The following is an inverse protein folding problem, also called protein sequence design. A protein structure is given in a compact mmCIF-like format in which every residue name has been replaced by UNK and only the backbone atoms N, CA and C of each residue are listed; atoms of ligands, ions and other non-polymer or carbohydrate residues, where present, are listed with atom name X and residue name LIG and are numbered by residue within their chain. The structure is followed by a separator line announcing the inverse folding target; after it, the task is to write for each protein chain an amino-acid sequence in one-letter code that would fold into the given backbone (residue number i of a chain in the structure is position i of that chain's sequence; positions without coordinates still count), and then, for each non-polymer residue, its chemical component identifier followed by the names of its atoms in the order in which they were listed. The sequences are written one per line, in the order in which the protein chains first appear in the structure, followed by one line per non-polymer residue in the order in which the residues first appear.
data_IF_694131536031
#
_entry.id   IF_694131536031
#
_cell.length_a   1.000
_cell.length_b   1.000
_cell.length_c   1.000
_cell.angle_alpha   90.00
_cell.angle_beta   90.00
_cell.angle_gamma   90.00
#
_symmetry.space_group_name_H-M   'P 1'
#
loop_
_entity.id
_entity.type
_entity.pdbx_description
1 polymer ?
#
# COMPACT_ATOMS: atom_id res chain seq x y z
N UNK A 1 -16.62 -60.39 -39.25
CA UNK A 1 -18.40 -60.05 -38.95
C UNK A 1 -18.26 -59.55 -37.46
N UNK A 2 -17.90 -60.32 -36.16
CA UNK A 2 -17.30 -59.49 -34.82
C UNK A 2 -16.68 -58.37 -35.01
N UNK A 3 -15.33 -57.98 -35.95
CA UNK A 3 -14.57 -56.92 -35.47
C UNK A 3 -15.42 -55.33 -36.14
N UNK A 4 -16.44 -55.91 -37.32
CA UNK A 4 -17.14 -54.58 -37.77
C UNK A 4 -18.51 -54.38 -36.47
N UNK A 5 -18.66 -55.41 -35.77
CA UNK A 5 -19.64 -54.94 -34.32
C UNK A 5 -18.87 -54.60 -33.55
N UNK A 6 -17.99 -54.86 -33.31
CA UNK A 6 -17.11 -54.00 -32.53
C UNK A 6 -16.85 -52.82 -32.53
N UNK A 7 -16.12 -52.52 -34.00
CA UNK A 7 -16.12 -50.75 -34.78
C UNK A 7 -17.44 -50.16 -34.40
N UNK A 8 -18.37 -50.92 -34.33
CA UNK A 8 -19.92 -50.02 -34.40
C UNK A 8 -20.25 -49.99 -33.12
N UNK A 9 -20.07 -50.67 -32.20
CA UNK A 9 -20.08 -50.32 -30.52
C UNK A 9 -18.99 -49.62 -30.32
N UNK A 10 -18.01 -49.46 -30.42
CA UNK A 10 -16.76 -49.07 -29.91
C UNK A 10 -16.16 -47.39 -30.37
N UNK A 11 -16.78 -47.36 -31.67
CA UNK A 11 -16.41 -46.19 -32.77
C UNK A 11 -17.47 -44.94 -31.55
N UNK A 12 -18.24 -44.75 -31.46
CA UNK A 12 -19.06 -43.35 -30.88
C UNK A 12 -18.45 -43.06 -29.49
N UNK A 13 -17.72 -44.33 -28.44
CA UNK A 13 -17.09 -44.17 -27.19
C UNK A 13 -15.72 -43.74 -27.62
N UNK A 14 -15.18 -44.09 -28.39
CA UNK A 14 -13.47 -43.62 -29.02
C UNK A 14 -13.67 -42.09 -29.30
N UNK A 15 -14.83 -41.48 -30.14
CA UNK A 15 -14.85 -40.21 -30.36
C UNK A 15 -15.18 -39.75 -29.46
N UNK A 16 -16.22 -39.82 -28.36
CA UNK A 16 -16.78 -39.07 -26.78
C UNK A 16 -15.41 -39.21 -25.99
N UNK A 17 -13.90 -40.01 -25.82
CA UNK A 17 -13.25 -40.22 -24.99
C UNK A 17 -12.21 -38.60 -25.89
N UNK A 18 -11.99 -39.09 -27.12
CA UNK A 18 -11.18 -37.94 -27.55
C UNK A 18 -11.86 -36.44 -27.71
N UNK A 19 -13.12 -36.32 -27.77
CA UNK A 19 -13.46 -35.14 -27.16
C UNK A 19 -13.80 -34.43 -25.68
N UNK A 20 -13.62 -35.82 -24.93
CA UNK A 20 -13.20 -35.52 -23.43
C UNK A 20 -11.76 -34.93 -23.11
N UNK A 21 -10.99 -35.96 -23.87
CA UNK A 21 -9.61 -35.46 -23.80
C UNK A 21 -9.22 -33.73 -23.85
N UNK A 22 -10.08 -33.31 -25.37
CA UNK A 22 -9.86 -31.83 -25.73
C UNK A 22 -10.27 -30.97 -24.91
N UNK A 23 -11.32 -31.27 -24.46
CA UNK A 23 -12.39 -30.56 -23.00
C UNK A 23 -11.47 -30.58 -21.94
N UNK A 24 -10.89 -31.68 -21.12
CA UNK A 24 -10.03 -31.57 -20.16
C UNK A 24 -8.53 -30.48 -20.39
N UNK A 25 -7.86 -30.74 -21.65
CA UNK A 25 -6.95 -29.87 -21.95
C UNK A 25 -7.31 -28.48 -22.27
N UNK A 26 -7.97 -28.28 -22.53
CA UNK A 26 -9.04 -26.86 -22.44
C UNK A 26 -9.11 -26.06 -20.93
N UNK A 27 -9.92 -27.09 -20.43
CA UNK A 27 -10.11 -26.87 -18.78
C UNK A 27 -8.86 -26.76 -18.53
N UNK A 28 -7.46 -27.18 -18.39
CA UNK A 28 -6.50 -27.22 -17.52
C UNK A 28 -5.49 -25.72 -18.44
N UNK A 29 -5.83 -25.57 -19.23
CA UNK A 29 -4.82 -24.36 -20.10
C UNK A 29 -5.77 -22.99 -19.56
N UNK A 30 -6.88 -22.90 -19.39
CA UNK A 30 -7.94 -21.72 -18.77
C UNK A 30 -7.49 -21.77 -17.32
N UNK A 31 -7.29 -23.06 -16.19
CA UNK A 31 -6.94 -22.71 -14.88
C UNK A 31 -5.97 -22.48 -14.83
N UNK A 32 -4.67 -23.02 -15.92
CA UNK A 32 -2.97 -22.37 -15.58
C UNK A 32 -3.68 -20.53 -15.76
N UNK A 33 -4.59 -20.32 -16.53
CA UNK A 33 -4.67 -19.16 -16.79
C UNK A 33 -5.00 -17.86 -16.02
N UNK A 34 -6.35 -18.58 -15.12
CA UNK A 34 -7.20 -17.81 -13.92
C UNK A 34 -6.28 -16.72 -13.04
N UNK A 35 -4.72 -17.56 -12.81
CA UNK A 35 -4.24 -16.74 -11.95
C UNK A 35 -2.95 -16.65 -11.65
N UNK A 36 -2.04 -15.76 -11.95
CA UNK A 36 -0.78 -15.65 -12.58
C UNK A 36 0.13 -14.51 -11.84
N UNK A 37 1.26 -14.60 -11.30
CA UNK A 37 2.18 -13.91 -10.97
C UNK A 37 2.72 -12.53 -12.38
N UNK A 38 2.33 -11.74 -12.17
CA UNK A 38 3.68 -10.36 -13.49
C UNK A 38 3.91 -9.29 -12.36
N UNK A 39 4.27 -8.64 -13.26
CA UNK A 39 4.91 -7.88 -13.21
C UNK A 39 4.86 -6.52 -13.95
N UNK A 40 3.99 -5.20 -13.70
CA UNK A 40 3.99 -3.51 -14.31
C UNK A 40 5.17 -3.35 -14.76
N UNK A 41 4.71 -3.03 -16.39
CA UNK A 41 5.20 -2.48 -17.33
C UNK A 41 5.38 -1.40 -17.10
N UNK A 42 4.07 -0.92 -17.25
CA UNK A 42 2.88 0.57 -18.30
C UNK A 42 2.18 0.68 -16.77
N UNK A 43 1.69 1.77 -16.33
CA UNK A 43 0.68 2.60 -15.20
C UNK A 43 0.84 3.50 -16.20
N UNK A 44 -0.78 3.98 -16.60
CA UNK A 44 -1.45 5.28 -16.77
C UNK A 44 -2.50 5.15 -15.67
N UNK A 45 -2.15 6.80 -14.70
CA UNK A 45 -3.06 7.03 -13.90
C UNK A 45 -3.97 7.44 -13.76
N UNK A 46 -4.31 8.14 -15.34
CA UNK A 46 -5.51 9.05 -15.57
C UNK A 46 -6.50 8.09 -16.10
N UNK A 47 -6.18 7.16 -16.66
CA UNK A 47 -7.39 5.43 -16.87
C UNK A 47 -7.50 4.92 -15.41
N UNK A 48 -6.81 5.01 -14.59
CA UNK A 48 -6.28 3.82 -13.95
C UNK A 48 -6.29 2.51 -14.29
N UNK A 49 -5.32 2.31 -14.99
CA UNK A 49 -5.41 1.34 -15.73
C UNK A 49 -3.46 0.85 -15.97
N UNK A 50 -3.00 -0.56 -16.04
CA UNK A 50 -1.66 -0.29 -16.45
C UNK A 50 -1.72 -2.04 -17.65
N UNK A 51 -0.57 -2.01 -18.02
CA UNK A 51 -0.28 -3.41 -18.34
C UNK A 51 0.82 -3.97 -17.82
N UNK A 52 0.66 -5.87 -17.52
CA UNK A 52 1.37 -6.52 -16.44
C UNK A 52 2.08 -7.77 -18.03
N UNK A 53 3.75 -7.79 -17.67
CA UNK A 53 4.06 -8.92 -18.26
C UNK A 53 3.91 -10.18 -17.03
N UNK A 54 3.82 -11.54 -18.08
CA UNK A 54 3.90 -12.70 -17.30
C UNK A 54 4.53 -13.43 -18.15
N UNK A 55 5.63 -14.36 -17.88
CA UNK A 55 6.62 -14.76 -18.91
C UNK A 55 6.69 -14.14 -20.31
N UNK A 56 6.61 -14.37 -21.66
CA UNK A 56 6.17 -13.73 -22.96
C UNK A 56 5.81 -13.05 -22.79
N UNK A 57 4.23 -12.87 -22.00
CA UNK A 57 3.42 -12.33 -22.29
C UNK A 57 2.69 -10.92 -21.96
N UNK A 58 2.57 -9.87 -22.53
CA UNK A 58 2.03 -8.80 -22.06
C UNK A 58 0.89 -8.31 -21.96
N UNK A 59 0.16 -8.37 -20.79
CA UNK A 59 -1.28 -7.66 -20.81
C UNK A 59 -1.74 -6.44 -21.79
N UNK A 60 -2.98 -6.31 -22.32
CA UNK A 60 -3.50 -5.35 -22.86
C UNK A 60 -3.58 -4.20 -21.55
N UNK A 61 -4.10 -2.91 -21.37
CA UNK A 61 -4.29 -1.95 -20.43
C UNK A 61 -5.42 -2.56 -19.76
N UNK A 62 -5.49 -3.12 -18.59
CA UNK A 62 -6.50 -3.69 -17.71
C UNK A 62 -6.35 -3.05 -16.10
N UNK A 63 -7.65 -3.03 -15.59
CA UNK A 63 -7.30 -2.18 -14.07
C UNK A 63 -7.31 -3.10 -13.29
N UNK A 64 -6.34 -2.01 -12.29
CA UNK A 64 -5.94 -2.44 -11.06
C UNK A 64 -6.72 -2.45 -9.85
N UNK A 65 -6.45 -3.29 -8.77
CA UNK A 65 -7.12 -3.70 -7.23
C UNK A 65 -6.38 -1.38 -6.63
N UNK A 66 -7.39 -0.93 -6.29
CA UNK A 66 -6.95 -0.13 -5.11
C UNK A 66 -7.42 -0.42 -3.76
N UNK A 67 -6.59 0.38 -2.41
CA UNK A 67 -7.24 -0.46 -1.25
C UNK A 67 -8.76 -0.47 -0.76
N UNK A 68 -9.14 0.60 -1.61
CA UNK A 68 -10.65 0.35 -1.20
C UNK A 68 -11.09 1.60 -2.69
N UNK A 69 -12.59 1.48 -3.17
CA UNK A 69 -12.83 2.02 -4.33
C UNK A 69 -14.41 2.32 -4.19
N UNK A 70 -15.23 2.51 -2.95
CA UNK A 70 -16.61 2.87 -2.47
C UNK A 70 -16.84 3.73 -2.53
N UNK A 71 -18.07 4.18 -1.41
CA UNK A 71 -17.52 6.02 -1.21
C UNK A 71 -16.68 6.73 0.12
N UNK A 72 -16.00 5.38 0.89
CA UNK A 72 -14.72 5.67 1.31
C UNK A 72 -13.47 4.81 0.12
N UNK A 73 -13.02 5.82 -0.49
CA UNK A 73 -12.12 5.07 -1.29
C UNK A 73 -10.66 5.63 -0.89
N UNK A 74 -9.61 5.19 -1.45
CA UNK A 74 -8.36 5.50 -1.40
C UNK A 74 -7.39 5.35 -3.21
N UNK A 75 -6.82 5.77 -3.65
CA UNK A 75 -5.99 5.74 -4.71
C UNK A 75 -4.48 5.65 -4.32
N UNK A 76 -3.82 4.19 -4.65
CA UNK A 76 -2.81 3.60 -5.28
C UNK A 76 -1.78 3.51 -6.07
N UNK A 77 -1.50 4.15 -6.84
CA UNK A 77 -1.05 4.06 -8.41
C UNK A 77 0.13 3.34 -8.01
N UNK A 78 0.30 1.73 -8.86
CA UNK A 78 1.08 1.02 -8.54
C UNK A 78 2.32 1.44 -9.24
N UNK A 79 4.05 1.22 -9.10
CA UNK A 79 4.90 1.84 -9.62
C UNK A 79 5.08 0.39 -11.05
N UNK A 80 5.81 0.84 -11.89
CA UNK A 80 6.66 -0.06 -12.64
C UNK A 80 7.62 -0.88 -12.25
N UNK A 81 7.83 -2.38 -12.45
CA UNK A 81 8.09 -3.15 -11.90
C UNK A 81 7.34 -3.95 -10.55
N UNK A 82 6.58 -3.40 -10.01
CA UNK A 82 6.02 -3.59 -9.35
C UNK A 82 5.23 -5.13 -9.51
N UNK A 83 5.23 -6.12 -8.62
CA UNK A 83 4.45 -7.66 -8.78
C UNK A 83 3.21 -7.26 -8.46
N UNK A 84 2.63 -8.24 -9.32
CA UNK A 84 1.08 -8.45 -8.58
C UNK A 84 0.59 -9.63 -9.03
N UNK A 85 -0.44 -9.93 -8.79
CA UNK A 85 -1.19 -11.20 -8.83
C UNK A 85 -2.19 -10.39 -10.30
N UNK A 86 -2.38 -11.31 -11.39
CA UNK A 86 -2.87 -11.24 -12.31
C UNK A 86 -4.39 -12.22 -12.23
N UNK A 87 -5.40 -11.92 -11.89
CA UNK A 87 -6.51 -12.52 -12.41
C UNK A 87 -7.09 -12.12 -13.71
N UNK A 88 -7.57 -13.39 -14.14
CA UNK A 88 -8.32 -13.73 -15.21
C UNK A 88 -9.72 -14.20 -14.83
N UNK A 89 -11.08 -12.94 -14.65
CA UNK A 89 -12.21 -13.71 -14.44
C UNK A 89 -12.71 -14.00 -15.54
N UNK A 90 -12.49 -13.87 -16.92
CA UNK A 90 -12.89 -14.41 -18.01
C UNK A 90 -12.69 -15.76 -18.52
N UNK A 91 -11.98 -15.89 -18.09
CA UNK A 91 -11.80 -17.67 -17.97
C UNK A 91 -11.08 -18.21 -19.82
N UNK A 92 -10.99 -16.55 -20.14
CA UNK A 92 -10.75 -17.22 -21.52
C UNK A 92 -8.84 -16.95 -21.74
N UNK A 93 -8.64 -17.03 -22.93
CA UNK A 93 -7.18 -16.64 -22.96
C UNK A 93 -6.39 -15.13 -22.75
N UNK A 94 -7.55 -14.80 -23.64
CA UNK A 94 -7.40 -12.92 -23.58
C UNK A 94 -7.08 -12.46 -22.44
N UNK A 95 -6.27 -11.73 -22.55
CA UNK A 95 -5.66 -10.89 -20.99
C UNK A 95 -6.67 -9.82 -20.72
N UNK A 96 -7.61 -9.65 -21.75
CA UNK A 96 -9.05 -8.00 -21.50
C UNK A 96 -9.74 -8.14 -20.66
N UNK A 97 -9.66 -9.64 -20.60
CA UNK A 97 -10.79 -10.09 -18.62
C UNK A 97 -9.58 -10.31 -17.80
N UNK A 98 -9.07 -9.27 -17.71
CA UNK A 98 -8.11 -9.77 -16.43
C UNK A 98 -7.53 -8.35 -15.71
N UNK A 99 -7.73 -8.38 -14.01
CA UNK A 99 -7.48 -7.62 -12.89
C UNK A 99 -6.01 -7.86 -12.14
N UNK A 100 -5.24 -6.54 -11.87
CA UNK A 100 -3.86 -6.95 -11.31
C UNK A 100 -4.17 -6.49 -9.94
N UNK A 101 -3.55 -7.16 -9.23
CA UNK A 101 -3.86 -6.74 -7.87
C UNK A 101 -2.46 -6.69 -6.75
N UNK A 102 -1.79 -5.71 -6.93
CA UNK A 102 -0.91 -4.81 -6.64
C UNK A 102 -0.09 -5.43 -5.22
N UNK A 103 0.98 -5.42 -4.44
CA UNK A 103 1.70 -5.29 -3.33
C UNK A 103 1.86 -6.63 -2.84
N UNK A 104 2.57 -7.80 -3.82
CA UNK A 104 3.61 -8.21 -4.01
C UNK A 104 4.93 -7.67 -3.45
N UNK A 105 5.46 -8.02 -2.66
CA UNK A 105 6.96 -7.96 -2.53
C UNK A 105 7.93 -8.51 -3.05
N UNK A 106 8.76 -7.63 -3.41
CA UNK A 106 9.76 -8.85 -4.70
C UNK A 106 11.23 -8.25 -4.01
N UNK A 107 12.39 -8.35 -4.92
CA UNK A 107 13.65 -8.07 -4.44
C UNK A 107 13.79 -6.39 -5.07
N UNK A 108 12.96 -5.96 -5.94
CA UNK A 108 13.18 -4.97 -6.33
C UNK A 108 12.35 -3.92 -5.30
N UNK A 109 11.17 -4.03 -5.08
CA UNK A 109 10.55 -3.61 -3.87
C UNK A 109 9.94 -4.32 -2.64
N UNK A 110 11.61 -4.61 -1.91
CA UNK A 110 11.56 -5.58 -0.48
C UNK A 110 10.10 -4.81 0.95
N UNK A 111 10.10 -5.62 1.62
CA UNK A 111 9.02 -4.82 2.53
C UNK A 111 9.78 -4.03 3.33
N UNK A 112 9.02 -2.78 3.35
CA UNK A 112 9.42 -1.62 5.05
C UNK A 112 9.86 -1.98 6.08
N UNK A 113 9.03 -2.99 6.59
CA UNK A 113 9.56 -3.63 7.81
C UNK A 113 9.43 -4.82 8.00
N UNK A 114 10.17 -5.36 8.94
CA UNK A 114 9.99 -6.62 9.84
C UNK A 114 9.45 -7.07 10.94
N UNK A 115 9.07 -5.80 11.55
CA UNK A 115 8.66 -6.02 12.93
C UNK A 115 6.92 -6.56 13.03
N UNK A 116 6.81 -7.38 13.77
CA UNK A 116 5.33 -8.18 13.68
C UNK A 116 4.57 -6.70 14.05
N UNK A 117 4.53 -5.96 14.87
CA UNK A 117 3.96 -4.49 15.64
C UNK A 117 4.06 -3.19 15.11
N UNK A 118 4.63 -3.22 14.04
CA UNK A 118 4.20 -1.84 13.25
C UNK A 118 3.83 -2.36 12.03
N UNK A 119 3.03 -1.23 12.00
CA UNK A 119 2.29 -0.82 10.84
C UNK A 119 2.80 0.63 10.05
N UNK A 120 3.72 0.07 8.96
CA UNK A 120 4.60 1.78 8.09
C UNK A 120 3.94 1.32 6.90
N UNK A 121 3.61 3.29 6.76
CA UNK A 121 3.93 3.47 5.46
C UNK A 121 4.83 4.08 4.73
N UNK A 122 5.72 4.04 3.58
CA UNK A 122 6.47 4.87 3.24
C UNK A 122 6.45 5.18 1.71
N UNK A 123 6.62 6.31 1.60
CA UNK A 123 6.28 7.66 0.16
C UNK A 123 7.15 7.52 -0.96
N UNK A 124 7.17 7.82 -1.64
CA UNK A 124 8.58 8.13 -2.44
C UNK A 124 9.82 8.84 -2.26
N UNK A 125 9.02 10.13 -1.65
CA UNK A 125 9.97 10.99 -0.95
C UNK A 125 10.70 11.07 -0.10
N UNK A 126 10.37 9.53 0.71
CA UNK A 126 11.16 9.19 1.88
C UNK A 126 9.86 9.79 3.10
N UNK A 127 8.64 10.61 2.84
CA UNK A 127 7.39 10.16 4.16
C UNK A 127 7.58 8.90 4.52
N UNK A 128 7.11 9.00 5.98
CA UNK A 128 6.56 7.71 6.42
C UNK A 128 5.14 7.91 7.51
N UNK A 129 4.53 7.60 7.81
CA UNK A 129 3.63 7.14 8.77
C UNK A 129 3.29 6.05 9.02
N UNK A 130 4.09 5.73 10.57
CA UNK A 130 3.69 4.35 11.24
C UNK A 130 2.74 4.55 12.05
N UNK A 131 2.34 3.24 13.05
CA UNK A 131 1.88 3.07 14.30
C UNK A 131 2.19 1.79 14.60
N UNK A 132 3.34 1.78 15.77
CA UNK A 132 3.63 0.44 16.51
C UNK A 132 2.88 0.43 17.76
N UNK A 133 2.26 -0.82 17.87
CA UNK A 133 1.17 -1.39 18.96
C UNK A 133 1.68 -2.31 20.14
N UNK A 134 3.10 -2.28 20.00
CA UNK A 134 3.88 -2.74 21.09
C UNK A 134 4.06 -1.62 22.25
N UNK A 135 4.47 -0.23 21.48
CA UNK A 135 5.25 0.93 22.52
C UNK A 135 3.73 2.26 21.85
N UNK A 136 2.61 1.57 21.40
CA UNK A 136 1.78 2.74 21.39
C UNK A 136 2.17 4.01 21.09
N UNK A 137 3.28 4.11 19.97
CA UNK A 137 3.42 4.97 19.30
C UNK A 137 3.06 5.19 17.92
N UNK A 138 2.94 6.18 17.67
CA UNK A 138 2.17 7.24 16.37
C UNK A 138 3.86 7.80 16.07
N UNK A 139 4.20 7.84 15.03
CA UNK A 139 5.33 9.11 13.55
C UNK A 139 4.49 9.24 12.54
N UNK A 140 4.98 10.25 12.06
CA UNK A 140 4.55 10.72 11.10
C UNK A 140 6.24 11.51 11.12
N UNK A 141 6.65 11.57 9.62
CA UNK A 141 8.17 12.03 9.34
C UNK A 141 7.93 12.53 7.67
N UNK A 142 8.43 13.73 7.81
CA UNK A 142 8.92 14.37 6.20
C UNK A 142 9.73 15.75 6.56
N UNK A 143 11.09 14.76 5.81
CA UNK A 143 12.22 15.75 6.48
C UNK A 143 12.58 15.89 7.84
N UNK A 144 12.72 17.34 7.97
CA UNK A 144 12.57 17.46 9.50
C UNK A 144 11.62 18.39 10.05
N UNK A 145 10.46 17.57 9.63
CA UNK A 145 9.10 17.95 10.17
C UNK A 145 8.82 16.75 10.66
N UNK A 146 8.30 16.34 11.82
CA UNK A 146 8.07 15.02 12.48
C UNK A 146 7.09 15.48 13.84
N UNK A 147 5.78 14.54 13.51
CA UNK A 147 4.84 14.17 14.42
C UNK A 147 4.91 13.16 15.16
N UNK A 148 4.91 13.07 16.70
CA UNK A 148 5.26 12.04 17.67
C UNK A 148 4.06 11.72 18.25
N UNK A 149 3.50 10.74 19.05
CA UNK A 149 2.35 10.44 19.48
C UNK A 149 2.47 9.13 20.43
N UNK A 150 1.80 9.38 21.05
CA UNK A 150 2.40 8.32 22.76
C UNK A 150 1.13 7.80 23.20
N UNK A 151 0.47 7.44 24.34
CA UNK A 151 -0.13 7.31 25.00
C UNK A 151 0.07 8.86 26.57
N UNK A 152 1.31 9.12 26.81
CA UNK A 152 1.27 10.18 27.58
C UNK A 152 1.90 11.48 27.11
N UNK A 153 2.42 11.63 25.70
CA UNK A 153 2.90 12.64 24.93
C UNK A 153 2.48 13.15 23.45
N UNK A 154 2.28 13.78 23.30
CA UNK A 154 2.50 14.59 21.96
C UNK A 154 3.61 15.56 21.67
N UNK A 155 4.38 15.06 20.45
CA UNK A 155 5.73 16.38 19.92
C UNK A 155 5.18 16.31 18.62
N UNK A 156 5.69 17.85 18.45
CA UNK A 156 5.46 18.04 16.82
C UNK A 156 7.16 18.90 16.30
N UNK A 157 7.44 18.43 15.26
CA UNK A 157 9.02 19.06 15.19
C UNK A 157 9.34 20.01 13.94
N UNK A 158 9.90 20.84 13.71
CA UNK A 158 10.22 21.65 12.30
C UNK A 158 11.55 22.01 12.37
N UNK A 159 12.70 20.97 12.15
CA UNK A 159 13.60 21.62 12.36
C UNK A 159 14.30 21.64 13.31
N UNK A 160 14.59 23.09 14.53
CA UNK A 160 14.91 23.24 15.38
C UNK A 160 13.62 23.40 16.29
N UNK A 161 12.50 24.06 15.52
CA UNK A 161 11.28 24.22 16.57
C UNK A 161 10.66 22.98 17.02
N UNK A 162 10.13 23.36 18.45
CA UNK A 162 9.92 21.84 18.94
C UNK A 162 8.37 22.49 19.36
N UNK A 163 7.16 21.47 19.74
CA UNK A 163 6.20 21.65 20.39
C UNK A 163 5.64 20.49 21.06
N UNK A 164 5.65 20.66 22.89
CA UNK A 164 5.79 18.59 22.95
C UNK A 164 4.67 19.21 24.30
N UNK A 165 3.45 18.64 23.91
CA UNK A 165 2.29 18.26 25.38
C UNK A 165 2.05 16.98 26.08
N UNK A 166 2.20 17.14 26.90
CA UNK A 166 2.18 16.06 28.16
C UNK A 166 0.79 15.98 28.92
N UNK A 167 0.95 15.14 29.84
CA UNK A 167 -0.69 15.10 30.79
C UNK A 167 -0.66 16.70 31.40
N UNK A 168 0.99 17.18 31.44
CA UNK A 168 1.01 18.03 32.67
C UNK A 168 1.70 19.13 32.25
N UNK A 169 1.72 19.53 31.09
CA UNK A 169 2.63 20.93 30.68
C UNK A 169 2.71 20.50 28.92
N UNK A 170 2.52 21.69 28.33
CA UNK A 170 2.54 22.19 26.85
C UNK A 170 4.09 23.22 26.95
N UNK A 171 4.81 22.96 26.48
CA UNK A 171 6.53 23.03 26.12
C UNK A 171 6.26 23.70 24.29
N UNK A 172 6.75 25.08 24.22
CA UNK A 172 6.73 25.40 22.59
C UNK A 172 8.60 26.06 22.87
N UNK A 173 9.58 24.96 22.05
CA UNK A 173 10.70 25.79 21.61
C UNK A 173 11.19 25.91 20.79
N UNK A 174 12.13 27.32 20.61
CA UNK A 174 12.67 27.58 19.41
C UNK A 174 14.60 27.98 19.75
N UNK A 175 15.37 26.67 19.60
CA UNK A 175 16.57 27.13 20.37
C UNK A 175 16.68 27.62 21.90
N UNK A 176 16.79 29.06 22.35
CA UNK A 176 17.00 29.30 23.47
C UNK A 176 15.69 29.96 24.07
N UNK A 177 14.84 30.50 23.02
CA UNK A 177 13.17 31.15 23.27
C UNK A 177 12.44 29.78 23.93
N UNK A 178 11.21 30.42 24.44
CA UNK A 178 10.54 29.07 24.79
C UNK A 178 9.47 29.66 25.70
N UNK A 179 8.46 28.81 25.72
CA UNK A 179 7.05 28.70 26.97
C UNK A 179 7.04 27.85 27.26
N UNK A 180 6.63 27.58 28.43
CA UNK A 180 6.32 26.40 29.33
C UNK A 180 5.06 26.55 30.26
N UNK A 181 3.64 26.40 29.81
CA UNK A 181 2.73 26.41 30.17
C UNK A 181 2.74 25.10 31.43
N UNK A 182 2.41 25.14 32.80
CA UNK A 182 2.17 24.09 33.62
C UNK A 182 0.97 24.50 34.22
N UNK A 183 1.07 23.48 35.72
CA UNK A 183 -0.11 23.71 36.79
C UNK A 183 1.17 25.17 37.42
N UNK A 184 1.85 25.80 37.76
CA UNK A 184 2.71 26.64 38.53
C UNK A 184 2.65 27.81 37.74
N UNK A 185 1.77 28.03 36.61
CA UNK A 185 1.31 29.26 35.30
C UNK A 185 2.08 29.24 34.04
N UNK A 186 2.54 30.58 33.71
CA UNK A 186 3.21 30.54 32.18
C UNK A 186 4.46 31.17 32.44
N UNK A 187 5.24 30.35 32.20
CA UNK A 187 6.96 30.75 32.01
C UNK A 187 7.34 30.62 30.38
N UNK A 188 8.02 31.89 30.56
CA UNK A 188 8.77 32.35 29.51
C UNK A 188 10.19 32.40 29.64
N UNK A 189 10.61 32.33 28.55
CA UNK A 189 12.54 32.19 28.16
C UNK A 189 13.07 32.31 26.92
N UNK A 190 13.96 33.59 27.17
CA UNK A 190 14.73 33.83 25.95
C UNK A 190 14.67 35.58 26.52
N UNK A 191 15.63 36.21 25.22
CA UNK A 191 15.52 37.61 25.40
C UNK A 191 14.99 39.03 25.78
N UNK A 192 13.67 38.35 25.12
CA UNK A 192 12.75 39.38 24.57
C UNK A 192 11.08 38.51 24.81
N UNK A 193 9.89 39.25 25.62
CA UNK A 193 8.82 38.94 25.19
C UNK A 193 8.38 40.34 25.14
N UNK A 194 7.49 40.13 23.99
CA UNK A 194 6.64 41.20 23.38
C UNK A 194 5.29 41.10 23.64
N UNK A 195 4.59 42.31 24.40
CA UNK A 195 3.19 42.45 24.47
C UNK A 195 2.19 43.52 24.55
N UNK A 196 1.21 43.36 24.24
CA UNK A 196 0.83 44.44 23.84
C UNK A 196 -0.28 45.23 25.31
N UNK A 197 0.10 44.47 25.91
CA UNK A 197 -0.65 44.68 27.75
C UNK A 197 0.27 45.86 28.32
N UNK A 198 -0.31 46.38 29.55
CA UNK A 198 0.36 47.21 30.53
C UNK A 198 1.54 46.41 31.06
N UNK A 199 2.57 46.54 31.34
CA UNK A 199 3.99 46.24 31.40
C UNK A 199 3.58 45.44 33.02
N UNK A 200 3.57 44.05 32.53
CA UNK A 200 3.26 43.42 33.87
C UNK A 200 5.02 42.50 34.78
N UNK A 201 5.67 43.10 34.03
CA UNK A 201 7.38 43.21 35.21
C UNK A 201 8.03 44.61 34.36
N UNK A 202 8.33 45.60 35.22
CA UNK A 202 9.63 46.33 35.09
C UNK A 202 10.78 45.47 35.45
N UNK A 203 11.97 45.03 34.35
CA UNK A 203 13.39 44.83 35.16
C UNK A 203 13.79 46.02 36.52
#
# INVERSE_FOLDING_TARGET
MFDALLRMQLGPIVERLVDMETQVEDLYRRAESFCRIGVCQEVDAASNTCKVSHGDLLSPAIRFFNPSAGSQTETRIPSVGEQCLLLNYGGGEGGAQSVALFGLNSSLFPPVSGVASLNRRRYQDGTQSDYDDASHTFNWSNGPTTVSGSREQVNVTVGAATLALTEHSITLQLGASGLLLDAAGVHLSGPVVDHHGRVISSA
#
